data_IF_897645486943
#
_entry.id   IF_897645486943
#
_cell.length_a   1.000
_cell.length_b   1.000
_cell.length_c   1.000
_cell.angle_alpha   90.00
_cell.angle_beta   90.00
_cell.angle_gamma   90.00
#
_symmetry.space_group_name_H-M   'P 1'
#
loop_
_entity.id
_entity.type
_entity.pdbx_description
1 polymer ?
#
# COMPACT_ATOMS: atom_id res chain seq x y z
N UNK A 1 -21.42 21.88 7.54
CA UNK A 1 -20.04 21.80 6.95
C UNK A 1 -19.73 20.43 7.50
N UNK A 2 -19.91 19.22 6.40
CA UNK A 2 -19.38 17.74 7.27
C UNK A 2 -18.12 17.84 7.28
N UNK A 3 -17.62 17.13 8.84
CA UNK A 3 -16.36 17.01 9.03
C UNK A 3 -15.17 16.39 8.20
N UNK A 4 -14.26 16.11 8.28
CA UNK A 4 -13.67 15.40 7.58
C UNK A 4 -13.31 13.96 7.84
N UNK A 5 -13.40 13.92 9.01
CA UNK A 5 -14.25 12.59 9.51
C UNK A 5 -15.26 11.73 9.29
N UNK A 6 -16.45 12.42 9.18
CA UNK A 6 -17.82 12.32 8.46
C UNK A 6 -17.44 12.11 6.98
N UNK A 7 -16.53 12.50 6.50
CA UNK A 7 -16.59 12.64 4.65
C UNK A 7 -15.52 11.40 4.59
N UNK A 8 -14.68 10.90 5.11
CA UNK A 8 -14.05 10.30 5.26
C UNK A 8 -14.63 9.06 5.28
N UNK A 9 -15.48 8.81 6.47
CA UNK A 9 -16.30 7.72 7.13
C UNK A 9 -17.35 7.38 5.45
N UNK A 10 -17.83 8.03 5.10
CA UNK A 10 -18.70 7.97 4.01
C UNK A 10 -18.30 6.95 2.62
N UNK A 11 -17.02 7.86 2.35
CA UNK A 11 -15.67 7.45 1.24
C UNK A 11 -15.56 5.48 1.61
N UNK A 12 -15.36 5.69 2.68
CA UNK A 12 -15.23 4.01 3.43
C UNK A 12 -16.19 3.21 3.63
N UNK A 13 -17.22 3.84 3.29
CA UNK A 13 -18.95 3.03 3.44
C UNK A 13 -19.17 2.27 4.10
N UNK A 14 -20.52 1.82 4.08
CA UNK A 14 -21.00 1.25 5.89
C UNK A 14 -20.45 -0.23 6.02
N UNK A 15 -19.65 -0.58 4.71
CA UNK A 15 -19.05 -2.16 5.56
C UNK A 15 -17.55 -1.76 6.00
N UNK A 16 -17.37 -0.37 5.96
CA UNK A 16 -16.00 -0.14 7.22
C UNK A 16 -15.01 -0.27 6.61
N UNK A 17 -13.66 -0.38 7.42
CA UNK A 17 -12.41 -0.76 6.47
C UNK A 17 -12.04 -1.97 5.51
N UNK A 18 -11.53 -1.78 5.01
CA UNK A 18 -10.60 -3.33 4.71
C UNK A 18 -9.67 -3.27 3.95
N UNK A 19 -8.78 -4.34 4.35
CA UNK A 19 -7.18 -4.26 4.59
C UNK A 19 -6.64 -4.00 3.00
N UNK A 20 -7.50 -4.23 1.73
CA UNK A 20 -6.92 -3.52 0.33
C UNK A 20 -7.14 -2.50 0.74
N UNK A 21 -7.61 -1.43 1.60
CA UNK A 21 -7.83 -0.12 1.65
C UNK A 21 -6.23 0.57 2.34
N UNK A 22 -5.44 -0.74 3.23
CA UNK A 22 -4.73 0.07 3.98
C UNK A 22 -3.70 1.13 3.77
N UNK A 23 -2.99 1.18 2.20
CA UNK A 23 -2.44 1.82 1.58
C UNK A 23 -3.05 3.35 1.21
N UNK A 24 -4.34 3.09 0.73
CA UNK A 24 -5.11 4.08 0.48
C UNK A 24 -5.46 5.26 1.30
N UNK A 25 -6.16 4.42 2.77
CA UNK A 25 -5.99 5.12 4.18
C UNK A 25 -5.12 5.95 4.69
N UNK A 26 -3.89 5.47 4.98
CA UNK A 26 -2.32 5.13 4.87
C UNK A 26 -2.25 7.11 4.39
N UNK A 27 -2.33 7.10 2.87
CA UNK A 27 -2.27 8.08 1.71
C UNK A 27 -3.07 9.67 2.78
N UNK A 28 -4.17 8.75 2.90
CA UNK A 28 -5.77 9.90 3.34
C UNK A 28 -5.04 10.31 4.65
N UNK A 29 -4.45 9.51 5.63
CA UNK A 29 -3.67 9.96 6.92
C UNK A 29 -2.80 11.17 6.59
N UNK A 30 -1.88 10.64 5.87
CA UNK A 30 -0.49 11.51 5.77
C UNK A 30 -0.63 12.84 4.97
N UNK A 31 -1.68 12.94 4.14
CA UNK A 31 -1.96 13.81 3.52
C UNK A 31 -2.73 14.92 4.21
N UNK A 32 -3.67 14.14 4.86
CA UNK A 32 -4.26 14.91 6.24
C UNK A 32 -3.11 15.78 7.42
N UNK A 33 -2.49 14.28 7.92
CA UNK A 33 -1.52 15.00 8.77
C UNK A 33 -0.63 16.17 8.24
N UNK A 34 -0.08 16.85 7.16
CA UNK A 34 0.58 17.07 6.45
C UNK A 34 -0.46 18.84 6.66
N UNK A 35 -1.39 18.64 6.28
CA UNK A 35 -2.34 19.98 6.16
C UNK A 35 -2.50 20.54 7.69
N UNK A 36 -2.88 19.42 8.88
CA UNK A 36 -2.97 20.38 10.18
C UNK A 36 -1.33 20.79 10.23
N UNK A 37 0.25 20.17 10.08
CA UNK A 37 1.04 20.99 10.48
C UNK A 37 1.29 21.99 9.45
N UNK A 38 0.37 22.16 8.36
CA UNK A 38 1.06 23.01 6.86
C UNK A 38 1.92 24.68 7.49
N UNK A 39 0.75 25.08 8.34
CA UNK A 39 0.87 26.76 8.72
C UNK A 39 2.34 26.69 9.37
N UNK A 40 2.78 24.94 10.65
CA UNK A 40 3.88 25.68 11.23
C UNK A 40 4.63 24.96 10.54
N UNK A 41 5.07 24.52 9.51
CA UNK A 41 6.12 24.04 8.76
C UNK A 41 7.36 24.83 8.15
N UNK A 42 7.14 26.30 7.86
CA UNK A 42 8.42 27.41 7.99
C UNK A 42 8.70 27.75 9.59
N UNK A 43 8.51 27.57 10.55
CA UNK A 43 9.06 27.41 11.31
C UNK A 43 9.71 26.60 11.94
N UNK A 44 9.27 25.34 11.54
CA UNK A 44 9.84 23.84 12.20
C UNK A 44 10.94 23.24 11.23
N UNK A 45 12.46 22.83 11.75
CA UNK A 45 13.26 22.37 11.40
C UNK A 45 12.98 20.97 10.91
N UNK A 46 13.97 20.63 9.80
CA UNK A 46 13.56 19.68 8.93
C UNK A 46 13.35 18.27 9.54
N UNK A 47 13.88 17.84 10.87
CA UNK A 47 13.40 16.68 11.38
C UNK A 47 12.18 17.07 12.34
N UNK A 48 12.20 18.08 13.05
CA UNK A 48 10.64 18.70 13.44
C UNK A 48 9.41 17.96 12.82
N UNK A 49 9.65 18.64 11.36
CA UNK A 49 8.43 18.76 10.42
C UNK A 49 7.90 17.19 10.31
N UNK A 50 9.02 16.06 10.26
CA UNK A 50 8.89 14.94 10.23
C UNK A 50 8.20 14.14 11.68
N UNK A 51 8.94 14.55 12.74
CA UNK A 51 8.23 14.10 13.88
C UNK A 51 6.59 14.85 13.89
N UNK A 52 6.52 15.98 14.01
CA UNK A 52 5.45 16.38 14.06
C UNK A 52 4.20 16.05 12.87
N UNK A 53 4.31 15.55 11.40
CA UNK A 53 3.84 14.91 11.09
C UNK A 53 3.65 13.45 10.99
N UNK A 54 4.58 12.47 11.76
CA UNK A 54 4.18 11.32 12.59
C UNK A 54 3.04 11.12 13.69
N UNK A 55 3.32 12.33 14.72
CA UNK A 55 2.65 12.56 15.78
C UNK A 55 1.70 12.65 15.07
N UNK A 56 1.07 13.87 14.41
CA UNK A 56 -0.72 14.10 13.93
C UNK A 56 -0.89 12.52 12.80
N UNK A 57 -0.61 11.92 12.31
CA UNK A 57 -0.67 11.03 11.63
C UNK A 57 -1.31 9.92 12.48
N UNK A 58 -0.80 9.29 13.93
CA UNK A 58 -0.56 8.69 14.74
C UNK A 58 -1.96 9.64 15.19
N UNK A 59 -2.37 10.81 15.85
CA UNK A 59 -3.35 11.01 16.14
C UNK A 59 -4.71 10.92 15.41
N UNK A 60 -4.85 11.08 14.48
CA UNK A 60 -5.91 10.85 13.14
C UNK A 60 -5.85 9.65 13.42
N UNK A 61 -5.22 8.53 13.32
CA UNK A 61 -5.66 7.21 13.17
C UNK A 61 -6.47 6.73 14.30
N UNK A 62 -5.94 7.27 15.49
CA UNK A 62 -6.66 6.99 17.32
C UNK A 62 -8.12 7.41 16.95
N UNK A 63 -7.81 8.55 16.34
CA UNK A 63 -9.65 9.21 16.28
C UNK A 63 -10.31 8.70 15.05
N UNK A 64 -10.25 7.34 13.98
CA UNK A 64 -10.98 7.00 13.40
C UNK A 64 -11.83 5.88 14.18
N UNK A 65 -12.90 5.93 14.01
CA UNK A 65 -14.17 4.96 14.58
C UNK A 65 -14.42 3.82 13.77
N UNK A 66 -13.86 3.59 12.58
CA UNK A 66 -14.44 2.27 11.82
C UNK A 66 -13.15 1.39 12.17
N UNK A 67 -12.00 1.94 12.97
CA UNK A 67 -11.08 0.75 12.30
C UNK A 67 -10.76 0.39 14.26
N UNK A 68 -10.83 -1.28 14.18
CA UNK A 68 -9.97 -1.83 14.95
C UNK A 68 -9.19 -1.35 15.44
N UNK A 69 -8.58 -1.80 16.97
CA UNK A 69 -7.12 -1.71 17.50
C UNK A 69 -6.32 -2.48 16.41
N UNK A 70 -6.31 -3.26 15.98
CA UNK A 70 -4.99 -4.12 15.06
C UNK A 70 -4.75 -3.42 14.06
N UNK A 71 -5.73 -3.08 13.37
CA UNK A 71 -5.55 -2.15 12.04
C UNK A 71 -5.33 -1.00 12.35
N UNK A 72 -5.21 -0.57 13.50
CA UNK A 72 -4.80 0.75 13.33
C UNK A 72 -2.90 0.69 12.83
N UNK A 73 -2.36 -0.30 14.03
CA UNK A 73 -1.09 -0.64 13.81
C UNK A 73 -0.45 -1.38 12.58
N UNK A 74 -1.72 -1.71 11.77
CA UNK A 74 -1.28 -2.34 10.48
C UNK A 74 -0.88 -0.71 9.66
N UNK A 75 -1.86 0.12 9.26
CA UNK A 75 -2.03 1.21 8.75
C UNK A 75 -0.86 2.11 8.46
N UNK A 76 0.33 1.98 9.61
CA UNK A 76 1.19 2.43 10.04
C UNK A 76 2.25 1.62 9.58
N UNK A 77 2.22 0.43 9.23
CA UNK A 77 3.38 -0.33 8.52
C UNK A 77 3.84 0.02 6.97
N UNK A 78 5.35 -0.03 7.01
CA UNK A 78 5.63 0.48 5.55
C UNK A 78 5.45 -0.58 4.43
N UNK A 79 5.45 -2.06 4.51
CA UNK A 79 4.74 -2.94 4.12
C UNK A 79 4.07 -3.78 5.07
N UNK A 80 3.00 -4.49 4.20
CA UNK A 80 2.54 -5.40 4.95
C UNK A 80 2.90 -6.80 5.52
N UNK A 81 3.91 -6.76 4.49
CA UNK A 81 5.30 -8.68 4.40
C UNK A 81 6.05 -8.24 6.25
N UNK A 82 6.68 -7.30 5.80
CA UNK A 82 7.62 -6.71 7.01
C UNK A 82 6.91 -6.74 8.13
N UNK A 83 5.98 -5.86 8.54
CA UNK A 83 5.08 -5.39 9.71
C UNK A 83 6.40 -4.40 9.84
N UNK A 84 7.60 -3.61 9.80
CA UNK A 84 8.16 -2.64 9.48
C UNK A 84 7.69 -1.47 9.83
N UNK A 85 7.46 -0.37 11.16
CA UNK A 85 6.92 0.64 11.35
C UNK A 85 7.02 1.87 9.94
N UNK A 86 6.50 2.63 10.04
CA UNK A 86 6.41 3.61 9.08
C UNK A 86 7.42 5.14 9.64
N UNK A 87 8.36 5.03 9.43
CA UNK A 87 9.18 6.21 9.84
C UNK A 87 8.94 7.93 9.30
N UNK A 88 9.64 8.60 9.68
CA UNK A 88 9.32 10.20 9.47
C UNK A 88 10.05 10.38 8.04
N UNK A 89 10.86 9.79 7.77
CA UNK A 89 11.57 10.13 6.58
C UNK A 89 10.98 9.49 5.55
N UNK A 90 10.29 8.34 5.36
CA UNK A 90 9.48 7.49 4.38
C UNK A 90 8.49 8.31 4.91
N UNK A 91 7.68 8.57 5.86
CA UNK A 91 6.06 9.10 5.28
C UNK A 91 6.27 10.77 4.67
N UNK A 92 7.72 11.54 5.26
CA UNK A 92 7.44 12.71 4.59
C UNK A 92 7.67 12.69 2.66
N UNK A 93 8.47 11.51 2.54
CA UNK A 93 8.89 11.08 1.13
C UNK A 93 7.54 10.66 0.19
N UNK A 94 6.53 9.96 0.92
CA UNK A 94 5.09 9.54 0.63
C UNK A 94 4.52 10.37 0.25
N UNK A 95 4.82 11.65 0.94
CA UNK A 95 3.71 12.69 0.67
C UNK A 95 4.14 13.69 -0.43
N UNK A 96 5.20 13.44 -1.01
CA UNK A 96 6.04 14.47 -1.80
C UNK A 96 5.43 13.34 -3.15
N UNK A 97 5.02 11.92 -3.00
CA UNK A 97 4.73 11.58 -4.06
C UNK A 97 3.31 11.56 -4.13
N UNK A 98 2.52 11.40 -2.87
CA UNK A 98 0.86 11.56 -3.09
C UNK A 98 0.70 12.98 -3.78
N UNK A 99 1.53 13.67 -3.41
CA UNK A 99 0.92 14.97 -4.22
C UNK A 99 1.31 15.03 -5.64
N UNK A 100 2.83 14.31 -6.12
CA UNK A 100 2.77 14.34 -7.56
C UNK A 100 1.90 13.51 -8.64
N UNK A 101 1.16 12.64 -7.55
CA UNK A 101 0.12 11.34 -8.03
C UNK A 101 -1.46 12.03 -8.28
N UNK A 102 -1.61 13.08 -7.29
CA UNK A 102 -2.62 13.94 -7.31
C UNK A 102 -2.99 15.27 -7.95
N UNK A 103 -1.60 15.61 -8.69
CA UNK A 103 -1.98 16.37 -9.24
C UNK A 103 -1.52 15.39 -11.01
N UNK A 104 -1.54 14.43 -10.88
CA UNK A 104 -1.54 13.85 -12.15
C UNK A 104 -2.87 13.25 -12.34
N UNK A 105 -3.64 13.07 -11.12
CA UNK A 105 -4.88 12.66 -11.28
C UNK A 105 -5.75 13.78 -12.09
N UNK A 106 -5.49 15.04 -11.36
CA UNK A 106 -5.88 16.30 -11.13
C UNK A 106 -5.95 16.87 -12.67
N UNK A 107 -4.81 16.02 -13.21
CA UNK A 107 -4.91 16.47 -15.34
C UNK A 107 -5.46 15.50 -15.94
N UNK A 108 -5.68 14.15 -15.57
CA UNK A 108 -6.63 12.73 -16.19
C UNK A 108 -8.06 13.89 -16.27
N UNK A 109 -8.33 14.00 -15.01
CA UNK A 109 -10.14 14.08 -14.65
C UNK A 109 -10.56 14.83 -15.38
N UNK A 110 -9.50 16.18 -15.98
CA UNK A 110 -10.12 16.98 -16.83
C UNK A 110 -10.98 16.50 -18.43
N UNK A 111 -10.71 15.53 -19.14
CA UNK A 111 -10.92 14.77 -19.99
C UNK A 111 -12.35 13.99 -19.46
N UNK A 112 -12.84 14.19 -18.32
CA UNK A 112 -14.32 13.34 -17.72
C UNK A 112 -15.38 14.27 -17.37
N UNK A 113 -15.00 15.96 -16.93
CA UNK A 113 -15.61 16.60 -16.31
C UNK A 113 -16.42 17.14 -17.37
N UNK A 114 -17.84 17.01 -16.94
CA UNK A 114 -19.28 17.39 -17.90
C UNK A 114 -20.32 18.36 -16.69
N UNK A 115 -20.71 18.97 -17.01
CA UNK A 115 -21.65 19.87 -16.28
C UNK A 115 -22.83 19.16 -15.71
N UNK A 116 -23.28 18.19 -16.70
CA UNK A 116 -24.26 17.26 -16.45
C UNK A 116 -24.18 15.96 -15.41
N UNK A 117 -22.91 15.86 -14.24
CA UNK A 117 -22.56 14.29 -13.56
C UNK A 117 -21.55 15.36 -12.71
N UNK A 118 -22.02 14.94 -11.52
CA UNK A 118 -20.95 14.69 -10.50
C UNK A 118 -19.60 14.55 -10.19
N UNK A 119 -18.51 14.63 -9.27
CA UNK A 119 -17.13 14.84 -9.03
C UNK A 119 -17.06 12.77 -8.83
N UNK A 120 -18.28 12.58 -8.39
CA UNK A 120 -17.70 11.24 -8.13
C UNK A 120 -17.93 9.74 -9.24
N UNK A 121 -18.99 10.98 -10.37
CA UNK A 121 -19.26 10.47 -11.17
C UNK A 121 -17.78 10.42 -12.34
N UNK A 122 -17.07 11.52 -12.39
CA UNK A 122 -15.99 11.76 -13.11
C UNK A 122 -15.08 10.95 -12.18
N UNK A 123 -14.65 10.95 -10.95
CA UNK A 123 -13.68 9.96 -10.57
C UNK A 123 -14.20 8.29 -10.64
N UNK A 124 -15.16 8.06 -11.02
CA UNK A 124 -15.87 6.30 -11.21
C UNK A 124 -15.35 6.42 -12.69
N UNK A 125 -15.12 7.23 -14.03
CA UNK A 125 -14.66 7.46 -14.85
C UNK A 125 -13.55 7.49 -15.41
N UNK A 126 -12.66 7.79 -14.63
CA UNK A 126 -11.16 8.27 -14.22
C UNK A 126 -10.48 7.04 -13.59
N UNK A 127 -11.43 6.50 -12.76
CA UNK A 127 -10.40 4.64 -12.13
C UNK A 127 -11.18 3.41 -13.46
N UNK A 128 -12.26 3.97 -14.01
CA UNK A 128 -12.64 3.35 -15.05
C UNK A 128 -11.32 3.10 -16.33
N UNK A 129 -11.11 4.34 -16.77
CA UNK A 129 -9.92 4.39 -17.62
C UNK A 129 -8.59 4.07 -17.22
N UNK A 130 -8.15 4.00 -15.53
CA UNK A 130 -7.21 3.70 -15.07
C UNK A 130 -7.16 2.37 -14.92
N UNK A 131 -8.50 1.97 -15.06
CA UNK A 131 -8.47 0.14 -14.86
C UNK A 131 -8.10 -0.44 -16.11
N UNK A 132 -8.56 -0.16 -17.26
CA UNK A 132 -8.50 -0.54 -18.39
C UNK A 132 -7.15 -0.09 -19.01
N UNK A 133 -6.15 1.06 -18.20
CA UNK A 133 -5.10 1.08 -18.93
C UNK A 133 -4.20 0.35 -18.34
N UNK A 134 -4.39 -0.11 -17.36
CA UNK A 134 -3.09 -0.84 -16.32
C UNK A 134 -2.22 -2.28 -17.13
N UNK A 135 -3.06 -2.71 -17.84
CA UNK A 135 -2.54 -4.04 -18.61
C UNK A 135 -2.27 -5.28 -17.20
N UNK A 136 -2.49 -5.15 -15.93
CA UNK A 136 -2.41 -6.25 -15.50
C UNK A 136 -3.27 -7.59 -15.22
N UNK A 137 -3.97 -7.90 -17.01
CA UNK A 137 -4.47 -8.95 -17.21
C UNK A 137 -3.73 -9.37 -18.25
N UNK A 138 -2.92 -10.19 -17.77
CA UNK A 138 -1.92 -11.15 -18.92
C UNK A 138 -2.44 -11.11 -19.82
N UNK A 139 -2.14 -10.07 -21.44
CA UNK A 139 -2.70 -9.84 -22.83
C UNK A 139 -4.38 -10.18 -23.19
N UNK A 140 -5.58 -10.09 -21.69
CA UNK A 140 -6.68 -9.77 -23.03
C UNK A 140 -6.97 -8.75 -22.29
N UNK A 141 -7.29 -7.56 -23.15
CA UNK A 141 -7.75 -6.40 -23.45
C UNK A 141 -9.29 -6.69 -22.51
N UNK A 142 -8.68 -5.32 -21.40
CA UNK A 142 -9.87 -5.09 -20.22
C UNK A 142 -10.76 -4.39 -20.59
N UNK A 143 -10.56 -3.12 -22.05
CA UNK A 143 -11.53 -2.64 -22.64
C UNK A 143 -12.99 -2.93 -22.35
N UNK A 144 -13.98 -2.52 -21.77
CA UNK A 144 -14.96 -2.55 -21.27
C UNK A 144 -15.72 -3.73 -20.62
N UNK A 145 -14.64 -3.89 -19.07
CA UNK A 145 -14.77 -4.63 -18.57
C UNK A 145 -14.89 -3.44 -16.83
N UNK A 146 -16.43 -4.01 -16.03
CA UNK A 146 -16.85 -3.00 -15.24
C UNK A 146 -15.20 -3.21 -14.17
N UNK A 147 -14.59 -2.14 -13.53
CA UNK A 147 -13.90 -1.83 -12.43
C UNK A 147 -13.86 -2.75 -11.25
N UNK A 148 -13.81 -4.44 -11.32
CA UNK A 148 -13.66 -4.64 -9.94
C UNK A 148 -13.95 -3.90 -8.18
N UNK A 149 -14.68 -4.20 -7.83
CA UNK A 149 -14.59 -3.57 -6.45
C UNK A 149 -13.07 -3.80 -5.61
N UNK A 150 -12.90 -2.04 -4.78
CA UNK A 150 -11.58 -2.00 -4.10
C UNK A 150 -10.77 -1.99 -5.11
N UNK A 151 -11.02 -2.14 -6.01
CA UNK A 151 -9.19 -2.63 -7.49
C UNK A 151 -8.80 -1.73 -7.39
N UNK A 152 -9.10 0.11 -7.37
CA UNK A 152 -8.56 1.30 -6.98
C UNK A 152 -7.86 1.50 -5.67
N UNK A 153 -8.05 0.56 -4.38
CA UNK A 153 -7.14 0.79 -2.98
C UNK A 153 -5.98 0.02 -3.53
N UNK A 154 -6.06 -1.12 -4.28
CA UNK A 154 -4.78 -1.84 -4.47
C UNK A 154 -3.87 -1.79 -5.64
N UNK A 155 -4.60 -0.93 -6.61
CA UNK A 155 -3.68 -0.29 -7.48
C UNK A 155 -3.20 0.93 -7.92
N UNK A 156 -4.16 1.79 -6.93
CA UNK A 156 -4.17 3.53 -7.17
C UNK A 156 -4.19 3.95 -5.62
N UNK A 157 -3.31 3.63 -4.72
CA UNK A 157 -3.61 4.15 -3.54
C UNK A 157 -4.14 5.72 -3.28
N UNK A 158 -3.82 6.70 -3.65
CA UNK A 158 -4.12 8.08 -3.80
C UNK A 158 -5.56 8.35 -4.47
N UNK A 159 -6.24 7.76 -5.08
CA UNK A 159 -7.52 7.70 -5.63
C UNK A 159 -8.48 8.00 -4.19
N UNK A 160 -8.38 7.41 -3.33
CA UNK A 160 -8.93 7.67 -2.14
C UNK A 160 -8.95 9.10 -1.24
N UNK A 161 -8.18 9.60 -1.60
CA UNK A 161 -7.47 10.95 -1.21
C UNK A 161 -8.06 11.88 -2.43
N UNK A 162 -7.85 11.21 -3.68
CA UNK A 162 -8.47 12.66 -4.79
C UNK A 162 -10.00 12.60 -4.68
N UNK A 163 -10.74 11.41 -4.39
CA UNK A 163 -12.03 11.48 -4.03
C UNK A 163 -12.43 12.59 -3.07
N UNK A 164 -11.51 11.95 -1.64
CA UNK A 164 -12.02 13.63 -0.17
C UNK A 164 -11.41 14.81 -0.83
N UNK A 165 -9.99 14.84 -1.12
CA UNK A 165 -9.94 16.52 -1.21
C UNK A 165 -10.21 17.03 -2.42
N UNK A 166 -10.53 16.57 -3.42
CA UNK A 166 -10.74 17.48 -5.23
C UNK A 166 -11.96 17.53 -5.05
N UNK A 167 -12.29 18.43 -5.87
CA UNK A 167 -13.33 18.98 -6.21
C UNK A 167 -13.33 19.47 -8.02
N UNK A 168 -13.19 18.45 -9.25
CA UNK A 168 -12.78 18.30 -10.44
C UNK A 168 -11.22 18.36 -10.56
N UNK A 169 -10.86 18.79 -11.18
CA UNK A 169 -9.24 19.44 -11.21
C UNK A 169 -8.38 20.06 -10.73
N UNK A 170 -9.70 20.80 -9.08
CA UNK A 170 -8.94 21.43 -8.39
C UNK A 170 -9.03 20.94 -6.87
N UNK A 171 -8.29 21.21 -5.99
CA UNK A 171 -8.98 21.33 -4.22
C UNK A 171 -9.99 21.69 -4.07
N UNK A 172 -10.86 21.11 -3.42
CA UNK A 172 -11.97 21.13 -2.75
C UNK A 172 -12.14 22.79 -1.86
N UNK A 173 -12.18 23.64 -2.42
CA UNK A 173 -12.55 25.18 -1.96
C UNK A 173 -13.50 25.26 -0.63
N UNK A 174 -14.25 24.09 -0.07
CA UNK A 174 -15.20 23.92 0.74
C UNK A 174 -14.99 22.90 1.29
N UNK A 175 -13.76 22.23 1.15
CA UNK A 175 -13.11 21.52 1.74
C UNK A 175 -12.61 21.94 3.56
N UNK A 176 -13.33 21.38 4.95
CA UNK A 176 -13.38 21.63 5.99
C UNK A 176 -11.49 21.86 6.13
N UNK A 177 -11.45 23.19 7.00
CA UNK A 177 -10.08 23.49 7.62
C UNK A 177 -9.44 22.22 8.46
N UNK A 178 -8.15 21.79 8.29
CA UNK A 178 -7.35 20.94 8.90
C UNK A 178 -7.71 21.18 10.59
N UNK A 179 -7.91 20.03 11.06
CA UNK A 179 -8.08 20.36 12.66
C UNK A 179 -6.91 19.40 13.50
N UNK A 180 -6.11 19.55 13.77
CA UNK A 180 -5.42 18.56 14.40
C UNK A 180 -5.74 17.56 15.63
N UNK A 181 -5.69 17.05 15.81
CA UNK A 181 -6.17 16.13 16.86
C UNK A 181 -5.20 16.29 17.93
N UNK A 182 -4.15 16.37 17.91
CA UNK A 182 -3.33 16.76 18.81
C UNK A 182 -2.73 18.28 19.31
N UNK A 183 -2.28 18.59 20.37
CA UNK A 183 -1.04 19.94 19.86
C UNK A 183 -0.01 19.31 19.84
N UNK A 184 0.50 20.05 18.69
CA UNK A 184 2.18 19.61 18.26
C UNK A 184 2.86 19.69 19.34
N UNK A 185 3.57 18.28 19.81
CA UNK A 185 4.99 18.14 20.61
C UNK A 185 6.22 17.97 19.70
N UNK A 186 6.70 18.91 19.25
CA UNK A 186 8.18 18.67 18.44
C UNK A 186 9.16 18.89 19.80
N UNK A 187 10.94 18.05 20.30
CA UNK A 187 11.74 18.70 20.69
C UNK A 187 12.53 19.58 19.38
N UNK A 188 13.32 20.61 20.76
CA UNK A 188 13.78 22.02 20.06
C UNK A 188 15.15 21.62 19.55
N UNK A 189 15.68 20.64 20.66
CA UNK A 189 16.80 19.87 19.85
C UNK A 189 16.47 18.49 19.24
N UNK A 190 17.52 18.50 18.17
CA UNK A 190 17.42 16.90 17.97
C UNK A 190 18.11 15.73 18.58
N UNK A 191 17.51 14.94 19.06
CA UNK A 191 18.00 13.60 20.09
C UNK A 191 18.94 13.41 19.90
N UNK A 192 20.31 13.53 21.30
CA UNK A 192 21.66 13.21 20.17
C UNK A 192 21.56 11.75 21.24
N UNK A 193 20.79 10.87 20.40
CA UNK A 193 20.94 9.04 21.13
C UNK A 193 20.29 8.24 20.32
N UNK A 194 20.52 7.49 19.39
CA UNK A 194 20.21 6.72 18.12
C UNK A 194 20.17 7.23 17.02
N UNK A 195 20.80 6.61 16.06
CA UNK A 195 20.67 6.71 14.74
C UNK A 195 19.45 6.99 14.12
N UNK A 196 19.01 7.77 13.42
CA UNK A 196 17.80 7.51 12.79
C UNK A 196 18.66 6.59 11.46
N UNK A 197 19.88 6.32 11.11
CA UNK A 197 20.55 5.65 10.75
C UNK A 197 21.30 4.65 11.54
N UNK A 198 20.78 3.18 11.03
CA UNK A 198 21.51 2.66 11.43
C UNK A 198 21.62 2.03 13.28
N UNK A 199 20.67 1.40 13.61
CA UNK A 199 21.06 0.08 14.69
C UNK A 199 19.58 -0.43 15.66
N UNK A 200 19.08 -0.99 14.32
CA UNK A 200 18.31 -2.17 15.46
C UNK A 200 18.56 -3.00 15.56
N UNK A 201 19.55 -3.43 16.73
CA UNK A 201 19.51 -4.37 17.81
C UNK A 201 18.55 -4.60 18.41
N UNK A 202 17.82 -5.81 17.63
CA UNK A 202 17.09 -7.07 18.12
C UNK A 202 17.00 -6.78 19.08
N UNK A 203 16.19 -7.70 20.24
CA UNK A 203 16.01 -8.21 21.43
C UNK A 203 16.28 -9.70 21.47
N UNK A 204 17.55 -9.74 21.82
CA UNK A 204 17.50 -11.49 21.98
C UNK A 204 16.63 -11.99 23.05
N UNK A 205 15.68 -11.59 22.74
CA UNK A 205 14.55 -12.88 23.07
C UNK A 205 15.09 -14.34 23.49
N UNK A 206 15.36 -14.82 24.54
CA UNK A 206 15.59 -16.13 24.32
C UNK A 206 14.29 -17.05 24.47
N UNK A 207 14.44 -18.03 23.61
CA UNK A 207 13.51 -19.27 23.31
C UNK A 207 13.76 -20.12 24.69
N UNK A 208 12.34 -19.53 25.43
CA UNK A 208 12.03 -20.65 25.91
C UNK A 208 10.97 -21.58 25.24
N UNK A 209 11.20 -22.97 25.26
CA UNK A 209 10.08 -24.01 24.72
C UNK A 209 8.78 -23.60 25.40
N UNK A 210 7.86 -23.64 24.60
CA UNK A 210 6.61 -23.73 24.38
C UNK A 210 6.31 -25.36 24.43
N UNK A 211 6.37 -26.08 25.35
CA UNK A 211 6.05 -27.39 25.81
C UNK A 211 4.29 -27.50 24.96
N UNK A 212 3.80 -28.25 24.30
CA UNK A 212 2.92 -28.77 23.37
C UNK A 212 1.93 -29.27 24.60
N UNK A 213 0.94 -29.02 25.14
CA UNK A 213 -0.36 -29.64 25.56
C UNK A 213 -1.57 -29.66 24.72
N UNK A 214 -2.31 -31.02 24.54
CA UNK A 214 -2.83 -31.35 24.21
C UNK A 214 -4.65 -30.34 24.00
N UNK A 215 -5.17 -30.21 22.62
CA UNK A 215 -6.48 -29.69 22.76
C UNK A 215 -7.88 -30.80 23.54
N UNK A 216 -8.91 -30.07 24.10
CA UNK A 216 -9.89 -30.78 24.43
C UNK A 216 -10.91 -29.64 23.45
N UNK A 217 -12.05 -30.69 22.59
CA UNK A 217 -12.71 -30.32 21.89
C UNK A 217 -13.93 -29.15 22.37
N UNK A 218 -14.42 -28.23 21.69
CA UNK A 218 -15.90 -27.74 22.04
C UNK A 218 -16.48 -27.21 21.06
N UNK A 219 -17.84 -27.77 20.67
CA UNK A 219 -18.52 -27.87 18.86
C UNK A 219 -19.23 -26.79 18.58
N UNK A 220 -19.54 -26.91 17.00
CA UNK A 220 -20.67 -26.21 16.58
C UNK A 220 -20.95 -24.69 16.85
N UNK A 221 -21.17 -24.06 15.55
CA UNK A 221 -22.02 -23.34 15.24
C UNK A 221 -21.58 -21.92 14.10
N UNK A 222 -21.77 -21.90 13.17
CA UNK A 222 -21.14 -20.61 12.47
C UNK A 222 -20.30 -20.58 11.65
N UNK A 223 -20.65 -21.64 10.33
CA UNK A 223 -20.59 -21.17 9.19
C UNK A 223 -19.86 -19.82 8.39
N UNK A 224 -18.93 -18.85 8.45
CA UNK A 224 -18.42 -17.90 8.19
C UNK A 224 -17.57 -18.24 6.75
N UNK A 225 -18.08 -18.40 5.30
CA UNK A 225 -17.82 -18.44 4.47
C UNK A 225 -16.49 -17.69 4.29
N UNK A 226 -15.31 -17.69 4.49
CA UNK A 226 -13.98 -16.83 4.38
C UNK A 226 -13.99 -16.73 2.64
N UNK A 227 -13.69 -15.31 1.97
CA UNK A 227 -13.50 -15.42 0.33
C UNK A 227 -12.26 -15.94 0.31
N UNK A 228 -12.44 -16.59 -0.55
CA UNK A 228 -10.51 -17.53 -0.55
C UNK A 228 -9.85 -16.80 -1.61
N UNK A 229 -9.22 -16.09 -1.13
CA UNK A 229 -8.48 -15.22 -1.89
C UNK A 229 -7.60 -15.55 -2.83
N UNK A 230 -7.55 -15.80 -4.35
CA UNK A 230 -6.62 -16.62 -5.39
C UNK A 230 -5.44 -16.61 -4.71
N UNK A 231 -4.64 -17.63 -4.46
CA UNK A 231 -3.51 -17.43 -4.05
C UNK A 231 -2.15 -17.23 -4.82
N UNK A 232 -2.34 -17.17 -6.56
CA UNK A 232 -1.88 -16.59 -7.54
C UNK A 232 -2.35 -15.32 -7.20
N UNK A 233 -3.35 -14.58 -7.02
CA UNK A 233 -3.81 -13.11 -7.47
C UNK A 233 -2.78 -12.62 -5.55
N UNK A 234 -2.77 -13.02 -4.28
CA UNK A 234 -2.25 -12.22 -3.31
C UNK A 234 -0.55 -12.45 -3.87
N UNK A 235 0.04 -13.49 -4.09
CA UNK A 235 1.29 -13.59 -4.95
C UNK A 235 1.38 -12.63 -5.99
N UNK A 236 1.02 -12.16 -6.67
CA UNK A 236 1.02 -11.00 -7.43
C UNK A 236 0.92 -9.91 -6.86
N UNK A 237 0.39 -9.31 -6.16
CA UNK A 237 0.26 -8.15 -5.10
C UNK A 237 1.64 -8.20 -4.43
N UNK A 238 2.12 -9.53 -3.71
CA UNK A 238 3.55 -9.43 -3.12
C UNK A 238 4.57 -9.19 -4.08
N UNK A 239 4.88 -9.56 -5.65
CA UNK A 239 5.30 -9.38 -6.35
C UNK A 239 5.54 -7.99 -6.80
N UNK A 240 4.53 -7.40 -6.82
CA UNK A 240 4.46 -5.65 -7.10
C UNK A 240 4.93 -4.73 -6.58
N UNK A 241 4.71 -5.19 -4.77
CA UNK A 241 5.37 -4.55 -3.89
C UNK A 241 6.55 -4.83 -4.09
N UNK A 242 7.28 -6.21 -4.10
CA UNK A 242 8.67 -6.54 -4.21
C UNK A 242 9.39 -5.36 -5.56
N UNK A 243 8.93 -5.45 -6.52
CA UNK A 243 9.20 -4.75 -7.64
C UNK A 243 9.38 -3.04 -7.43
N UNK A 244 8.26 -2.62 -6.49
CA UNK A 244 8.41 -1.19 -6.16
C UNK A 244 9.58 -0.85 -5.43
N UNK A 245 9.53 -2.05 -4.43
CA UNK A 245 10.85 -1.87 -3.51
C UNK A 245 12.42 -1.63 -4.41
N UNK A 246 12.36 -2.59 -5.04
CA UNK A 246 13.15 -2.60 -5.77
C UNK A 246 13.80 -1.50 -6.56
N UNK A 247 13.07 -0.65 -7.24
CA UNK A 247 12.66 0.51 -7.72
C UNK A 247 13.62 1.94 -6.88
N UNK A 248 13.09 1.77 -5.65
CA UNK A 248 13.23 2.36 -4.61
C UNK A 248 14.51 2.10 -3.90
N UNK A 249 14.90 0.90 -3.94
CA UNK A 249 16.31 0.93 -3.24
C UNK A 249 17.26 1.44 -4.57
N UNK A 250 17.08 1.12 -5.73
CA UNK A 250 17.74 1.90 -6.92
C UNK A 250 18.20 3.11 -6.84
N UNK A 251 17.35 3.63 -6.30
CA UNK A 251 17.39 5.40 -5.71
C UNK A 251 18.53 5.59 -4.42
N UNK A 252 18.78 4.25 -3.96
CA UNK A 252 20.03 4.78 -2.65
C UNK A 252 21.36 4.33 -3.07
N UNK A 253 21.13 3.31 -4.65
CA UNK A 253 22.90 3.40 -4.48
C UNK A 253 23.14 4.83 -4.05
N UNK A 254 24.17 4.33 -4.01
CA UNK A 254 25.96 5.86 -3.92
C UNK A 254 25.02 6.00 -2.30
N UNK A 255 23.78 5.89 -1.87
CA UNK A 255 23.70 6.72 -0.39
C UNK A 255 23.94 5.68 0.49
N UNK A 256 23.55 4.40 0.60
CA UNK A 256 23.73 3.62 1.89
C UNK A 256 25.16 2.82 1.19
N UNK A 257 25.05 2.39 2.39
CA UNK A 257 26.51 1.10 2.31
C UNK A 257 26.02 0.23 1.31
N UNK A 258 26.96 -0.26 0.38
CA UNK A 258 26.65 -1.49 -0.93
C UNK A 258 26.43 -2.91 0.19
N UNK A 259 27.23 -2.99 0.92
CA UNK A 259 26.22 -4.19 1.95
C UNK A 259 25.15 -3.86 2.90
N UNK A 260 24.59 -2.49 3.12
CA UNK A 260 23.23 -2.87 3.80
C UNK A 260 22.36 -2.73 1.90
N UNK A 261 22.46 -2.01 1.26
CA UNK A 261 22.10 -2.22 0.21
C UNK A 261 21.39 -3.97 -0.55
N UNK A 262 22.59 -4.66 -0.28
CA UNK A 262 22.79 -6.34 -0.50
C UNK A 262 22.06 -6.74 0.71
N UNK A 263 21.81 -6.58 1.82
CA UNK A 263 21.15 -6.70 2.93
C UNK A 263 19.78 -6.43 2.54
N UNK A 264 19.08 -5.77 2.57
CA UNK A 264 17.75 -4.85 2.07
C UNK A 264 16.80 -5.56 0.97
N UNK A 265 18.24 -5.46 -0.23
CA UNK A 265 17.54 -6.87 -1.31
C UNK A 265 17.37 -8.34 -0.49
N UNK A 266 18.30 -8.99 0.03
CA UNK A 266 18.39 -10.92 0.71
C UNK A 266 17.12 -10.66 1.32
N UNK A 267 16.43 -9.47 2.00
CA UNK A 267 15.65 -9.71 3.06
C UNK A 267 14.21 -9.74 2.57
N UNK A 268 13.84 -8.67 1.39
CA UNK A 268 13.27 -8.41 0.55
C UNK A 268 12.68 -10.26 -0.40
N UNK A 269 13.90 -10.48 -0.83
CA UNK A 269 14.04 -12.31 -1.25
C UNK A 269 13.05 -13.05 -0.56
N UNK A 270 13.98 -12.88 0.74
CA UNK A 270 14.02 -13.96 1.73
C UNK A 270 12.44 -13.97 2.01
N UNK A 271 11.76 -12.39 2.15
CA UNK A 271 10.40 -12.72 2.50
C UNK A 271 9.23 -12.79 1.50
N UNK A 272 9.70 -13.22 0.32
CA UNK A 272 8.60 -13.89 -0.87
C UNK A 272 8.46 -15.37 -0.59
N UNK A 273 6.97 -15.25 -0.78
CA UNK A 273 6.48 -16.39 -0.84
C UNK A 273 6.84 -17.70 -1.05
N UNK A 274 7.04 -19.14 -1.28
CA UNK A 274 7.95 -20.32 -1.75
C UNK A 274 7.36 -20.01 -3.35
N UNK A 275 8.08 -20.47 -4.16
CA UNK A 275 8.33 -20.61 -5.25
C UNK A 275 7.01 -21.49 -5.78
N UNK A 276 6.29 -21.71 -6.63
CA UNK A 276 5.40 -23.09 -7.08
C UNK A 276 6.01 -23.94 -7.22
N UNK A 277 5.79 -25.09 -7.03
CA UNK A 277 6.07 -26.38 -7.63
C UNK A 277 6.85 -26.18 -9.12
N UNK A 278 7.75 -26.58 -9.59
CA UNK A 278 7.94 -26.56 -10.92
C UNK A 278 6.64 -27.37 -11.70
N UNK A 279 5.49 -26.65 -12.75
CA UNK A 279 4.60 -27.40 -13.06
C UNK A 279 5.34 -28.60 -13.71
N UNK A 280 4.83 -29.68 -13.23
CA UNK A 280 5.06 -31.27 -13.61
C UNK A 280 5.32 -31.37 -15.21
N UNK A 281 6.04 -31.45 -15.66
CA UNK A 281 6.29 -31.82 -17.66
C UNK A 281 4.98 -32.37 -17.76
N UNK A 282 3.74 -31.48 -18.30
CA UNK A 282 2.78 -31.99 -19.22
C UNK A 282 2.81 -31.62 -20.35
N UNK A 283 3.64 -31.73 -21.19
CA UNK A 283 4.59 -31.05 -22.03
C UNK A 283 5.92 -31.95 -22.48
N UNK A 284 6.44 -33.20 -22.56
CA UNK A 284 6.56 -33.86 -23.67
C UNK A 284 6.03 -34.22 -24.55
N UNK A 285 6.25 -33.46 -25.73
CA UNK A 285 6.43 -33.46 -26.97
C UNK A 285 7.09 -34.71 -27.40
N UNK A 286 6.93 -35.48 -27.92
CA UNK A 286 8.57 -36.45 -28.31
C UNK A 286 8.82 -35.52 -29.46
N UNK A 287 10.14 -35.61 -29.25
CA UNK A 287 11.42 -34.72 -30.38
C UNK A 287 10.80 -35.65 -31.54
N UNK A 288 10.08 -35.48 -32.57
CA UNK A 288 10.25 -34.89 -34.06
C UNK A 288 11.72 -35.72 -34.74
N UNK A 289 13.08 -36.12 -33.99
CA UNK A 289 13.59 -36.46 -34.85
C UNK A 289 14.95 -38.51 -34.51
N UNK A 290 13.57 -38.79 -33.80
CA UNK A 290 14.14 -40.24 -33.78
C UNK A 290 13.24 -41.67 -34.69
N UNK A 291 12.78 -40.73 -36.19
CA UNK A 291 12.40 -41.35 -37.13
C UNK A 291 13.26 -40.95 -38.12
N UNK A 292 14.62 -41.74 -38.32
CA UNK A 292 15.11 -41.87 -39.58
C UNK A 292 16.57 -42.15 -39.11
N UNK A 293 16.36 -43.31 -39.38
CA UNK A 293 17.85 -44.09 -38.95
C UNK A 293 17.47 -46.16 -39.18
N UNK A 294 18.05 -46.66 -40.25
CA UNK A 294 17.96 -47.58 -39.90
C UNK A 294 16.71 -48.61 -40.63
N UNK A 295 16.25 -48.65 -42.03
CA UNK A 295 16.12 -49.94 -42.38
C UNK A 295 17.47 -49.86 -43.91
N UNK A 296 18.01 -50.91 -43.50
CA UNK A 296 18.29 -51.53 -44.97
C UNK A 296 19.93 -52.52 -44.28
N UNK A 297 19.30 -53.71 -44.21
CA UNK A 297 20.47 -54.77 -44.55
C UNK A 297 19.73 -56.05 -44.38
N UNK A 298 18.96 -56.82 -45.19
CA UNK A 298 18.43 -58.07 -45.82
C UNK A 298 19.47 -58.34 -46.81
N UNK A 299 20.36 -59.40 -46.81
CA UNK A 299 20.86 -60.71 -47.20
C UNK A 299 21.98 -61.56 -46.70
#
# INVERSE_FOLDING_TARGET
MSSWLERLTLLVGPRGYHDCMRRSLQSVILFEAKRCIEEELPNLKPFQRKIALMDQANGLIESLPFLMPHQREEILWRTATSKEQLNGDIAYKRIQQINKELQKLAKEIKKFITPESTHQDWVNHLEQFLFESSGDNQGKATTGRTVPANWAHGHNHVILCFRLYYNGDKPDPTFPAPMPPRPLKVPQERPKGDGMEGAIKSPKGTMTNMSVLPMAPYAAGGMVSVPTVDPLEQRRKILTEVREHLDLLKEFEGIISEEDLAQRKRDLFKALPPAPPPAKDANKRPRLSDLDAEETQIV
#
